data_IF_738095812414
#
_entry.id   IF_738095812414
#
_cell.length_a   1.000
_cell.length_b   1.000
_cell.length_c   1.000
_cell.angle_alpha   90.00
_cell.angle_beta   90.00
_cell.angle_gamma   90.00
#
_symmetry.space_group_name_H-M   'P 1'
#
loop_
_entity.id
_entity.type
_entity.pdbx_description
1 polymer ?
#
# COMPACT_ATOMS: atom_id res chain seq x y z
N UNK A 1 4.94 14.65 -7.30
CA UNK A 1 4.51 15.14 -8.32
C UNK A 1 2.66 15.60 -7.80
N UNK A 2 2.14 16.58 -7.47
CA UNK A 2 1.36 16.35 -6.69
C UNK A 2 0.01 17.28 -7.64
N UNK A 3 0.87 18.56 -8.28
CA UNK A 3 0.07 19.07 -9.27
C UNK A 3 -0.87 18.50 -10.22
N UNK A 4 -0.48 17.24 -10.88
CA UNK A 4 -1.37 16.34 -11.82
C UNK A 4 -2.79 15.76 -10.83
N UNK A 5 -2.63 15.60 -9.61
CA UNK A 5 -3.54 14.94 -9.03
C UNK A 5 -4.45 16.21 -8.89
N UNK A 6 -4.82 17.46 -8.57
CA UNK A 6 -4.72 18.33 -8.38
C UNK A 6 -5.29 19.21 -9.55
N UNK A 7 -5.26 18.90 -10.47
CA UNK A 7 -5.41 19.36 -11.73
C UNK A 7 -6.50 18.40 -12.44
N UNK A 8 -6.59 16.80 -12.11
CA UNK A 8 -7.47 16.18 -12.23
C UNK A 8 -8.53 15.74 -11.46
N UNK A 9 -8.27 16.02 -10.24
CA UNK A 9 -9.59 16.08 -9.47
C UNK A 9 -9.62 17.36 -8.41
N UNK A 10 -9.74 18.27 -8.55
CA UNK A 10 -9.32 19.42 -7.72
C UNK A 10 -9.88 20.00 -6.67
N UNK A 11 -11.13 19.01 -6.14
CA UNK A 11 -12.03 19.09 -4.71
C UNK A 11 -11.18 17.75 -3.98
N UNK A 12 -10.02 16.89 -4.65
CA UNK A 12 -10.00 16.01 -3.79
C UNK A 12 -8.90 16.08 -2.41
N UNK A 13 -9.17 16.03 -1.40
CA UNK A 13 -8.43 15.87 -0.46
C UNK A 13 -6.95 14.88 -0.75
N UNK A 14 -6.04 15.32 -0.84
CA UNK A 14 -4.25 14.67 -1.04
C UNK A 14 -4.65 13.96 0.09
N UNK A 15 -4.26 14.33 1.09
CA UNK A 15 -4.28 13.92 2.58
C UNK A 15 -4.84 12.71 3.21
N UNK A 16 -6.41 12.94 2.22
CA UNK A 16 -7.12 11.75 2.43
C UNK A 16 -6.79 10.48 1.87
N UNK A 17 -7.19 10.62 0.48
CA UNK A 17 -6.48 9.77 -0.20
C UNK A 17 -4.95 9.15 -0.30
N UNK A 18 -4.13 9.68 0.56
CA UNK A 18 -2.62 9.61 0.44
C UNK A 18 -3.32 8.40 1.95
N UNK A 19 -3.88 9.12 2.81
CA UNK A 19 -3.93 8.75 4.15
C UNK A 19 -4.87 7.03 3.94
N UNK A 20 -5.88 7.57 2.98
CA UNK A 20 -6.40 6.27 2.97
C UNK A 20 -5.85 5.38 2.06
N UNK A 21 -4.45 5.37 0.81
CA UNK A 21 -4.00 4.32 0.50
C UNK A 21 -3.34 3.66 0.90
N UNK A 22 -2.62 4.71 2.21
CA UNK A 22 -1.61 3.52 3.36
C UNK A 22 -2.21 3.48 4.33
N UNK A 23 -3.77 3.77 4.77
CA UNK A 23 -4.25 3.26 5.76
C UNK A 23 -5.19 1.59 5.42
N UNK A 24 -5.58 1.32 3.78
CA UNK A 24 -5.76 0.29 3.10
C UNK A 24 -4.29 -0.37 3.06
N UNK A 25 -2.96 -0.29 2.81
CA UNK A 25 -2.28 -0.79 1.91
C UNK A 25 -1.07 -1.56 2.98
N UNK A 26 -1.16 -0.68 3.90
CA UNK A 26 -0.54 -0.81 5.31
C UNK A 26 -0.62 -2.28 6.30
N UNK A 27 -1.68 -2.33 6.52
CA UNK A 27 -2.37 -3.14 7.25
C UNK A 27 -2.91 -4.67 6.39
N UNK A 28 -3.31 -4.49 4.89
CA UNK A 28 -2.92 -5.40 3.94
C UNK A 28 -1.31 -6.58 3.95
N UNK A 29 -0.52 -5.56 4.17
CA UNK A 29 0.58 -5.72 3.93
C UNK A 29 1.50 -6.93 5.23
N UNK A 30 0.65 -5.76 6.43
CA UNK A 30 1.10 -6.96 7.69
C UNK A 30 0.32 -8.09 8.09
N UNK A 31 -0.91 -8.09 7.17
CA UNK A 31 -1.71 -9.69 7.51
C UNK A 31 -1.76 -10.15 6.72
N UNK A 32 -1.75 -10.17 5.20
CA UNK A 32 -1.21 -10.76 3.94
C UNK A 32 -0.03 -10.97 3.98
N UNK A 33 1.07 -9.80 3.18
CA UNK A 33 1.98 -9.55 2.57
C UNK A 33 3.15 -10.54 3.77
N UNK A 34 3.77 -9.80 4.69
CA UNK A 34 4.82 -10.63 5.70
C UNK A 34 4.45 -12.05 5.94
N UNK A 35 3.36 -12.17 6.42
CA UNK A 35 3.43 -14.11 6.17
C UNK A 35 3.20 -14.75 4.69
N UNK A 36 3.29 -14.32 4.20
CA UNK A 36 2.84 -14.61 2.69
C UNK A 36 4.24 -14.65 1.89
N UNK A 37 5.31 -13.99 2.07
CA UNK A 37 6.52 -13.77 2.11
C UNK A 37 7.02 -14.28 2.49
N UNK A 38 6.71 -14.19 4.11
CA UNK A 38 7.82 -15.35 4.89
C UNK A 38 7.68 -16.49 4.35
N UNK A 39 6.61 -17.17 3.92
CA UNK A 39 6.28 -18.50 3.54
C UNK A 39 6.63 -18.62 2.27
N UNK A 40 6.55 -17.89 1.30
CA UNK A 40 7.57 -18.03 0.14
C UNK A 40 8.74 -18.05 0.26
N UNK A 41 9.59 -17.22 0.89
CA UNK A 41 10.98 -17.00 1.20
C UNK A 41 11.37 -18.22 1.94
N UNK A 42 10.71 -19.20 2.60
CA UNK A 42 11.43 -20.07 3.56
C UNK A 42 10.72 -21.49 2.56
N UNK A 43 9.80 -21.26 1.96
CA UNK A 43 9.72 -22.26 0.34
C UNK A 43 10.61 -22.34 -0.19
N UNK A 44 11.02 -21.46 -0.37
CA UNK A 44 12.21 -20.96 -2.31
C UNK A 44 13.44 -21.24 -1.73
N UNK A 45 13.57 -20.88 -0.09
CA UNK A 45 15.48 -20.99 0.55
C UNK A 45 15.27 -21.81 1.43
N UNK A 46 14.40 -22.99 0.97
CA UNK A 46 14.65 -24.59 1.52
C UNK A 46 14.18 -24.67 2.88
N UNK A 47 13.77 -24.26 3.68
CA UNK A 47 12.99 -24.68 4.62
C UNK A 47 12.99 -26.46 4.54
#
# INVERSE_FOLDING_TARGET
VPAVVRHAIPEANPSLFIGMSLGLTFPFNILFGIPLYVGIATSVLGG
#
